data_IF_066411912685
#
_entry.id   IF_066411912685
#
_cell.length_a   1.000
_cell.length_b   1.000
_cell.length_c   1.000
_cell.angle_alpha   90.00
_cell.angle_beta   90.00
_cell.angle_gamma   90.00
#
_symmetry.space_group_name_H-M   'P 1'
#
loop_
_entity.id
_entity.type
_entity.pdbx_description
1 polymer ?
#
# COMPACT_ATOMS: atom_id res chain seq x y z
N UNK A 1 -8.24 -21.65 -14.33
CA UNK A 1 -8.52 -20.34 -14.79
C UNK A 1 -6.75 -19.68 -15.26
N UNK A 2 -6.67 -18.78 -16.13
CA UNK A 2 -5.63 -17.86 -16.32
C UNK A 2 -5.13 -17.39 -15.12
N UNK A 3 -3.54 -18.13 -14.70
CA UNK A 3 -2.81 -16.83 -14.13
C UNK A 3 -2.21 -15.96 -14.40
N UNK A 4 -2.16 -14.57 -14.02
CA UNK A 4 -1.42 -13.28 -14.11
C UNK A 4 -0.02 -13.57 -13.79
N UNK A 5 0.65 -13.23 -14.22
CA UNK A 5 2.47 -12.75 -13.77
C UNK A 5 2.28 -11.71 -13.18
N UNK A 6 3.12 -11.96 -11.89
CA UNK A 6 3.58 -10.82 -11.10
C UNK A 6 4.67 -10.91 -10.28
N UNK A 7 5.06 -9.40 -10.41
CA UNK A 7 6.39 -8.93 -9.36
C UNK A 7 6.12 -8.45 -8.32
N UNK A 8 7.17 -8.76 -7.36
CA UNK A 8 6.86 -7.95 -5.79
C UNK A 8 8.36 -7.00 -6.15
N UNK A 9 8.01 -5.68 -5.86
CA UNK A 9 8.99 -4.54 -5.85
C UNK A 9 9.27 -4.04 -4.74
N UNK A 10 10.50 -4.44 -3.96
CA UNK A 10 10.45 -4.31 -2.78
C UNK A 10 10.35 -5.03 -1.86
N UNK A 11 10.93 -6.61 -2.30
CA UNK A 11 9.66 -8.21 -1.79
C UNK A 11 11.36 -8.21 -0.64
N UNK A 12 12.34 -7.77 -0.35
CA UNK A 12 13.35 -8.00 0.90
C UNK A 12 12.20 -7.01 2.37
N UNK A 13 11.53 -6.01 2.16
CA UNK A 13 11.53 -5.28 3.13
C UNK A 13 9.91 -6.43 3.72
N UNK A 14 9.29 -5.80 5.11
CA UNK A 14 8.76 -6.41 5.74
C UNK A 14 7.21 -6.84 4.70
N UNK A 15 6.59 -6.03 4.15
CA UNK A 15 5.46 -5.31 3.39
C UNK A 15 5.79 -6.56 1.79
N UNK A 16 6.78 -6.78 1.80
CA UNK A 16 7.21 -7.48 0.70
C UNK A 16 7.25 -8.97 0.73
N UNK A 17 8.00 -9.39 1.98
CA UNK A 17 7.91 -10.71 2.76
C UNK A 17 6.56 -11.01 2.45
N UNK A 18 5.49 -10.23 3.35
CA UNK A 18 4.27 -10.41 3.36
C UNK A 18 3.35 -10.93 2.24
N UNK A 19 3.79 -9.99 1.30
CA UNK A 19 3.61 -10.69 -0.22
C UNK A 19 3.75 -11.55 -0.65
N UNK A 20 5.41 -12.25 -0.55
CA UNK A 20 5.84 -13.45 -0.60
C UNK A 20 4.87 -14.28 -0.01
N UNK A 21 4.30 -14.16 1.35
CA UNK A 21 3.15 -15.43 1.62
C UNK A 21 2.26 -15.36 1.28
N UNK A 22 1.37 -14.69 1.29
CA UNK A 22 0.35 -14.16 0.70
C UNK A 22 0.29 -14.72 -0.77
N UNK A 23 1.36 -14.76 -1.98
CA UNK A 23 1.15 -15.22 -3.12
C UNK A 23 1.72 -16.51 -3.64
N UNK A 24 2.35 -17.54 -2.83
CA UNK A 24 2.95 -18.74 -2.23
C UNK A 24 2.30 -19.67 -3.49
N UNK A 25 0.88 -19.63 -2.79
CA UNK A 25 -0.25 -20.30 -3.48
C UNK A 25 -1.31 -19.64 -3.68
N UNK A 26 -1.12 -18.58 -4.03
CA UNK A 26 -2.31 -17.77 -4.67
C UNK A 26 -3.27 -17.97 -6.20
N UNK A 27 -4.01 -18.30 -6.12
CA UNK A 27 -5.60 -18.75 -7.20
C UNK A 27 -5.09 -18.42 -8.32
N UNK A 28 -4.51 -16.85 -8.89
CA UNK A 28 -4.88 -16.03 -9.84
C UNK A 28 -3.24 -15.66 -10.18
N UNK A 29 -2.33 -15.48 -8.96
CA UNK A 29 -1.19 -14.92 -9.62
C UNK A 29 0.18 -15.94 -9.37
N UNK A 30 0.86 -15.94 -10.13
CA UNK A 30 2.30 -16.96 -10.56
C UNK A 30 3.32 -15.32 -10.16
N UNK A 31 4.27 -15.25 -9.16
CA UNK A 31 4.89 -14.62 -8.90
C UNK A 31 6.69 -14.95 -9.65
N UNK A 32 6.45 -14.44 -10.64
CA UNK A 32 8.14 -14.42 -11.89
C UNK A 32 9.10 -13.68 -11.15
N UNK A 33 9.00 -12.47 -10.27
CA UNK A 33 10.39 -11.87 -10.06
C UNK A 33 10.33 -11.15 -8.32
N UNK A 34 11.29 -11.14 -8.16
CA UNK A 34 11.51 -10.51 -6.41
C UNK A 34 12.40 -9.67 -6.88
N UNK A 35 12.12 -8.43 -6.93
CA UNK A 35 13.00 -7.46 -6.85
C UNK A 35 13.09 -6.56 -5.55
N UNK A 36 14.66 -5.46 -5.29
CA UNK A 36 14.86 -4.97 -4.32
C UNK A 36 15.79 -3.57 -4.40
N UNK A 37 16.70 -3.19 -3.66
CA UNK A 37 17.64 -2.36 -3.83
C UNK A 37 18.75 -3.39 -4.09
N UNK A 38 19.77 -2.34 -5.25
CA UNK A 38 21.15 -2.84 -5.36
C UNK A 38 21.45 -3.91 -4.33
N UNK A 39 21.91 -3.62 -3.16
CA UNK A 39 22.16 -3.99 -1.79
C UNK A 39 21.76 -5.49 -1.85
N UNK A 40 20.69 -5.92 -2.27
CA UNK A 40 19.92 -7.55 -2.38
C UNK A 40 20.23 -8.04 -3.26
N UNK A 41 20.32 -7.16 -4.77
CA UNK A 41 20.01 -7.63 -6.00
C UNK A 41 21.54 -8.77 -6.36
N UNK A 42 20.63 -10.00 -7.14
CA UNK A 42 22.04 -10.68 -7.84
C UNK A 42 21.97 -12.10 -5.97
N UNK A 43 21.55 -11.58 -4.90
CA UNK A 43 21.20 -12.98 -4.28
C UNK A 43 20.25 -13.73 -4.09
N UNK A 44 20.33 -15.11 -3.87
CA UNK A 44 18.90 -16.03 -3.63
C UNK A 44 17.74 -14.91 -2.88
N UNK A 45 17.00 -15.63 -2.98
CA UNK A 45 16.43 -14.46 -2.00
C UNK A 45 16.03 -14.77 -0.47
N UNK A 46 16.60 -16.30 -0.01
CA UNK A 46 16.79 -16.66 0.99
C UNK A 46 17.75 -15.74 1.85
N UNK A 47 18.77 -16.01 1.39
CA UNK A 47 19.72 -15.19 1.76
C UNK A 47 19.54 -13.31 1.76
N UNK A 48 18.91 -13.18 0.90
CA UNK A 48 18.41 -11.45 0.92
C UNK A 48 18.01 -11.05 1.81
N UNK A 49 17.24 -11.94 2.39
CA UNK A 49 16.22 -11.57 3.99
C UNK A 49 16.62 -12.69 5.02
N UNK A 50 18.06 -13.43 4.67
CA UNK A 50 18.52 -13.54 6.12
C UNK A 50 18.77 -12.76 7.45
N UNK A 51 18.25 -13.05 8.72
CA UNK A 51 18.21 -12.59 9.35
C UNK A 51 17.48 -10.83 9.68
N UNK A 52 16.77 -10.78 8.81
CA UNK A 52 15.96 -9.90 8.64
C UNK A 52 14.36 -10.33 8.22
N UNK A 53 14.26 -11.77 8.14
CA UNK A 53 12.58 -12.40 7.95
C UNK A 53 11.68 -11.94 9.36
N UNK A 54 10.81 -11.06 8.76
CA UNK A 54 9.87 -10.61 9.96
C UNK A 54 8.67 -11.45 10.12
N UNK A 55 8.43 -12.62 9.51
CA UNK A 55 7.29 -13.57 9.12
C UNK A 55 7.31 -14.37 10.35
N UNK A 56 6.17 -14.82 10.60
CA UNK A 56 5.71 -15.96 11.43
C UNK A 56 5.78 -17.29 10.70
N UNK A 57 5.62 -17.51 9.39
CA UNK A 57 5.99 -18.88 8.74
C UNK A 57 7.79 -18.82 7.99
N UNK A 58 7.87 -19.54 8.00
CA UNK A 58 9.34 -19.80 6.96
C UNK A 58 9.41 -19.24 5.48
N UNK A 59 10.51 -18.77 4.81
CA UNK A 59 10.59 -18.22 3.89
C UNK A 59 10.03 -19.31 2.55
N UNK A 60 8.68 -19.00 2.20
CA UNK A 60 8.00 -19.67 1.22
C UNK A 60 9.58 -20.78 0.06
N UNK A 61 9.46 -22.20 0.12
CA UNK A 61 10.28 -22.51 -0.97
C UNK A 61 10.48 -22.32 -1.86
N UNK A 62 9.21 -22.14 -2.52
CA UNK A 62 9.06 -21.35 -3.91
C UNK A 62 9.85 -20.63 -4.62
N UNK A 63 10.08 -19.41 -3.56
CA UNK A 63 10.53 -18.27 -3.78
C UNK A 63 12.08 -18.52 -3.47
N UNK A 64 12.28 -19.43 -2.44
CA UNK A 64 14.03 -18.94 -1.58
C UNK A 64 15.02 -19.34 -2.62
N UNK A 65 15.02 -20.40 -3.48
CA UNK A 65 15.96 -20.12 -4.42
C UNK A 65 16.06 -18.80 -5.93
N UNK A 66 15.15 -17.98 -5.75
CA UNK A 66 14.86 -16.80 -6.79
C UNK A 66 15.81 -15.74 -6.63
N UNK A 67 16.58 -15.60 -7.75
CA UNK A 67 17.95 -14.95 -7.68
C UNK A 67 16.86 -13.22 -7.49
N UNK A 68 17.05 -12.17 -7.12
CA UNK A 68 16.66 -11.24 -6.40
C UNK A 68 16.93 -10.12 -7.75
N UNK A 69 16.52 -9.33 -8.16
CA UNK A 69 16.57 -8.91 -9.15
C UNK A 69 16.66 -7.24 -8.87
N UNK A 70 17.64 -6.43 -9.46
CA UNK A 70 17.36 -4.44 -8.56
C UNK A 70 16.29 -3.87 -9.43
N UNK A 71 15.59 -3.13 -8.60
CA UNK A 71 14.45 -2.82 -8.95
C UNK A 71 14.58 -1.49 -10.04
N UNK A 72 15.28 -1.07 -10.38
CA UNK A 72 15.90 0.20 -11.10
C UNK A 72 16.34 -0.40 -12.67
N UNK A 73 17.64 -1.46 -12.04
CA UNK A 73 18.58 -1.33 -13.25
C UNK A 73 17.69 -2.61 -13.97
N UNK A 74 17.28 -3.69 -13.07
CA UNK A 74 16.41 -4.82 -13.74
C UNK A 74 14.97 -4.26 -14.42
N UNK A 75 14.27 -3.45 -14.60
CA UNK A 75 12.82 -2.43 -14.89
C UNK A 75 12.41 -3.39 -16.08
N UNK A 76 13.50 -3.07 -17.00
CA UNK A 76 12.92 -3.72 -18.28
C UNK A 76 13.06 -5.39 -18.79
N UNK A 77 13.58 -6.16 -17.93
CA UNK A 77 13.47 -7.40 -17.74
C UNK A 77 12.41 -7.80 -16.41
N UNK A 78 11.79 -7.25 -15.31
CA UNK A 78 10.97 -7.32 -14.97
C UNK A 78 9.46 -6.99 -15.92
N UNK A 79 9.60 -5.46 -16.30
CA UNK A 79 8.56 -5.34 -17.51
C UNK A 79 8.33 -6.77 -18.41
N UNK A 80 9.27 -7.41 -18.75
CA UNK A 80 8.89 -7.65 -20.02
C UNK A 80 8.19 -9.83 -19.44
N UNK A 81 8.57 -9.94 -18.32
CA UNK A 81 8.19 -11.40 -17.59
C UNK A 81 6.61 -10.75 -16.64
N UNK A 82 6.47 -9.73 -16.20
CA UNK A 82 5.02 -9.61 -15.75
C UNK A 82 3.79 -9.10 -16.49
N UNK A 83 2.87 -9.09 -15.75
CA UNK A 83 1.49 -8.53 -16.20
C UNK A 83 1.26 -7.08 -15.52
N UNK A 84 1.84 -7.04 -14.19
CA UNK A 84 1.71 -6.19 -13.75
C UNK A 84 2.44 -6.38 -12.19
N UNK A 85 2.94 -5.29 -11.67
CA UNK A 85 4.38 -5.24 -10.03
C UNK A 85 3.09 -4.49 -9.16
N UNK A 86 3.33 -5.67 -7.68
CA UNK A 86 3.15 -5.12 -6.49
C UNK A 86 4.52 -4.18 -5.94
N UNK A 87 4.33 -2.88 -5.66
CA UNK A 87 5.28 -2.20 -5.34
C UNK A 87 5.07 -1.81 -3.78
N UNK A 88 5.91 -2.13 -3.07
CA UNK A 88 6.24 -2.02 -1.35
C UNK A 88 7.87 -1.51 -0.96
N UNK A 89 8.47 -0.92 -1.93
CA UNK A 89 9.38 0.16 -1.67
C UNK A 89 9.61 0.60 -0.76
N UNK A 90 11.10 0.65 -0.13
CA UNK A 90 11.25 2.37 0.92
C UNK A 90 12.63 2.98 0.52
N UNK A 91 12.12 3.84 -0.41
CA UNK A 91 12.44 5.05 -0.49
C UNK A 91 12.26 6.76 0.07
N UNK A 92 12.58 7.37 -0.33
CA UNK A 92 12.02 9.16 -0.86
C UNK A 92 10.86 8.99 -1.78
N UNK A 93 9.76 9.65 -1.00
CA UNK A 93 8.76 9.92 -2.00
C UNK A 93 8.95 10.39 -3.65
N UNK A 94 9.86 11.49 -3.53
CA UNK A 94 9.97 11.46 -5.22
C UNK A 94 10.56 10.73 -6.16
N UNK A 95 11.83 9.82 -5.29
CA UNK A 95 12.39 8.46 -5.90
C UNK A 95 11.34 7.18 -6.26
N UNK A 96 10.51 7.35 -5.35
CA UNK A 96 9.11 6.54 -5.38
C UNK A 96 8.45 6.72 -6.64
N UNK A 97 8.08 8.04 -6.74
CA UNK A 97 7.29 8.76 -7.81
C UNK A 97 7.86 8.38 -9.27
N UNK A 98 8.88 8.80 -9.33
CA UNK A 98 10.15 8.38 -10.77
C UNK A 98 10.08 6.77 -11.29
N UNK A 99 10.11 5.60 -10.01
CA UNK A 99 10.37 4.76 -10.21
C UNK A 99 9.24 4.10 -9.96
N UNK A 100 7.90 4.30 -9.60
CA UNK A 100 6.75 3.72 -10.33
C UNK A 100 6.00 4.17 -11.29
N UNK A 101 6.30 5.27 -11.81
CA UNK A 101 5.86 5.84 -13.21
C UNK A 101 7.20 5.26 -14.43
N UNK A 102 8.38 5.09 -13.70
CA UNK A 102 8.61 4.29 -14.63
C UNK A 102 8.96 2.85 -15.40
N UNK A 103 8.19 2.30 -14.43
CA UNK A 103 6.86 0.89 -14.37
C UNK A 103 6.07 1.05 -15.60
N UNK A 104 5.18 2.10 -15.06
CA UNK A 104 3.67 2.73 -15.93
C UNK A 104 4.39 2.99 -17.30
N UNK A 105 5.19 4.01 -17.45
CA UNK A 105 5.96 3.83 -18.90
C UNK A 105 6.69 2.59 -19.68
N UNK A 106 6.69 1.87 -19.15
CA UNK A 106 7.40 0.65 -19.53
C UNK A 106 5.97 -0.57 -19.76
N UNK A 107 4.83 0.89 -20.04
CA UNK A 107 3.98 -0.58 -20.03
C UNK A 107 3.31 -1.61 -19.52
N UNK A 108 3.97 -1.72 -17.44
CA UNK A 108 3.28 -2.08 -16.65
C UNK A 108 2.69 -1.64 -15.54
N UNK A 109 1.52 -2.03 -15.05
CA UNK A 109 0.67 -1.33 -14.54
C UNK A 109 1.18 -1.91 -12.84
N UNK A 110 0.71 -0.57 -12.03
CA UNK A 110 2.02 -0.69 -10.94
C UNK A 110 0.45 -0.27 -9.65
N UNK A 111 0.72 -1.78 -8.66
CA UNK A 111 -0.14 -1.44 -7.37
C UNK A 111 0.46 -1.32 -6.24
N UNK A 112 0.29 0.16 -6.20
CA UNK A 112 1.35 0.19 -4.99
C UNK A 112 0.99 0.62 -3.51
N UNK A 113 1.77 -0.12 -2.61
CA UNK A 113 1.58 0.38 -1.29
C UNK A 113 1.93 1.01 -0.97
N UNK A 114 2.73 2.16 -0.96
CA UNK A 114 3.37 3.37 -1.25
C UNK A 114 2.83 4.36 -1.51
N UNK A 115 3.03 5.48 -0.01
CA UNK A 115 2.04 6.54 0.00
C UNK A 115 2.31 7.90 -1.04
N UNK A 116 3.24 7.43 -1.82
CA UNK A 116 3.83 8.45 -2.77
C UNK A 116 3.20 9.20 -3.77
N UNK A 117 2.26 8.22 -4.27
CA UNK A 117 0.99 8.71 -5.24
C UNK A 117 -0.12 8.97 -4.93
N UNK A 118 -0.39 8.43 -3.28
CA UNK A 118 -1.76 8.73 -2.71
C UNK A 118 -2.78 9.81 -2.97
N UNK A 119 -1.92 11.14 -3.57
CA UNK A 119 -2.76 12.59 -3.54
C UNK A 119 -2.31 13.23 -5.21
N UNK A 120 -1.69 12.22 -5.88
CA UNK A 120 -1.80 12.61 -7.18
C UNK A 120 -3.37 12.93 -7.67
N UNK A 121 -3.41 13.40 -8.57
CA UNK A 121 -4.67 13.74 -8.88
C UNK A 121 -5.56 12.75 -9.25
N UNK A 122 -4.61 12.06 -10.85
CA UNK A 122 -5.21 11.25 -11.88
C UNK A 122 -4.85 9.47 -11.16
N UNK A 123 -4.65 9.59 -10.21
CA UNK A 123 -3.79 8.11 -9.43
C UNK A 123 -5.12 7.30 -8.71
N UNK A 124 -5.54 6.51 -8.93
CA UNK A 124 -6.79 5.88 -7.51
C UNK A 124 -5.93 5.87 -6.67
N UNK A 125 -6.73 5.77 -5.43
CA UNK A 125 -6.23 5.10 -3.93
C UNK A 125 -7.59 4.09 -3.50
N UNK A 126 -7.64 3.00 -4.17
CA UNK A 126 -8.55 2.12 -4.18
C UNK A 126 -9.00 1.25 -2.54
N UNK A 127 -10.54 1.11 -2.32
CA UNK A 127 -10.52 0.40 -1.58
C UNK A 127 -12.07 -0.44 -2.25
N UNK A 128 -11.54 -1.59 -2.81
CA UNK A 128 -12.43 -2.33 -4.18
C UNK A 128 -13.83 -2.44 -3.19
N UNK A 129 -14.06 -2.22 -2.46
CA UNK A 129 -15.91 -2.03 -1.57
C UNK A 129 -16.40 -0.78 -1.52
N UNK A 130 -15.53 -0.29 -1.83
CA UNK A 130 -16.04 1.36 -1.38
C UNK A 130 -16.28 2.25 -2.73
N UNK A 131 -14.97 2.51 -3.61
CA UNK A 131 -14.94 3.17 -4.42
C UNK A 131 -14.55 2.64 -6.12
N UNK A 132 -14.82 1.39 -6.18
CA UNK A 132 -14.21 0.51 -7.24
C UNK A 132 -14.74 1.21 -8.69
N UNK A 133 -15.05 2.24 -9.02
CA UNK A 133 -15.78 3.14 -9.81
C UNK A 133 -13.99 4.43 -9.54
N UNK A 134 -13.13 4.62 -8.64
CA UNK A 134 -12.08 5.83 -8.95
C UNK A 134 -11.00 4.86 -9.99
N UNK A 135 -11.39 3.66 -10.43
CA UNK A 135 -10.22 3.02 -11.45
C UNK A 135 -10.69 3.56 -13.15
N UNK A 136 -11.82 4.18 -13.26
CA UNK A 136 -12.03 4.87 -14.80
C UNK A 136 -11.10 6.12 -14.44
N UNK A 137 -10.83 6.61 -13.66
CA UNK A 137 -9.96 7.60 -14.06
C UNK A 137 -8.35 7.11 -14.51
N UNK A 138 -8.22 5.79 -14.37
CA UNK A 138 -7.07 5.24 -15.09
C UNK A 138 -6.76 5.42 -16.72
N UNK A 139 -8.08 5.89 -16.92
CA UNK A 139 -7.66 6.59 -18.52
C UNK A 139 -7.10 7.67 -19.13
N UNK A 140 -7.52 8.72 -17.57
CA UNK A 140 -6.53 9.95 -17.96
C UNK A 140 -5.56 10.01 -17.59
N UNK A 141 -5.14 8.96 -16.43
CA UNK A 141 -3.45 8.65 -16.11
C UNK A 141 -2.78 8.23 -17.22
N UNK A 142 -3.78 7.05 -17.73
CA UNK A 142 -3.12 6.60 -19.35
C UNK A 142 -2.16 7.84 -20.44
N UNK A 143 -3.21 8.63 -20.86
CA UNK A 143 -3.17 10.07 -21.61
C UNK A 143 -2.00 10.77 -21.11
N UNK A 144 -2.01 11.04 -20.04
CA UNK A 144 -0.97 12.09 -19.39
C UNK A 144 0.35 11.10 -19.03
N UNK A 145 0.89 9.99 -19.16
CA UNK A 145 1.99 9.23 -19.00
C UNK A 145 2.33 8.76 -20.22
N UNK A 146 1.43 8.86 -21.49
CA UNK A 146 1.71 8.29 -22.71
C UNK A 146 2.00 6.58 -22.78
N UNK A 147 0.98 6.16 -22.27
CA UNK A 147 0.59 4.60 -21.85
C UNK A 147 -0.47 4.26 -22.50
N UNK A 148 -0.26 2.57 -22.89
CA UNK A 148 -1.65 1.97 -23.33
C UNK A 148 -2.09 1.30 -22.34
N UNK A 149 -1.20 0.39 -21.65
CA UNK A 149 -1.53 -0.46 -20.48
C UNK A 149 -0.94 -0.18 -19.25
N UNK A 150 0.08 0.48 -19.18
CA UNK A 150 0.68 0.76 -17.57
C UNK A 150 -0.24 2.11 -17.07
N UNK A 151 -0.21 2.12 -15.66
CA UNK A 151 -1.04 2.41 -14.99
C UNK A 151 -0.72 2.39 -13.22
N UNK A 152 -0.80 3.40 -12.49
CA UNK A 152 -0.50 3.53 -10.81
C UNK A 152 -1.56 3.60 -10.19
N UNK A 153 -2.18 2.49 -9.79
CA UNK A 153 -3.06 2.92 -8.42
C UNK A 153 -2.51 2.40 -7.25
N UNK A 154 -2.75 3.08 -6.01
CA UNK A 154 -2.25 2.75 -4.91
C UNK A 154 -3.51 2.28 -3.45
N UNK A 155 -2.71 1.72 -2.66
CA UNK A 155 -3.57 1.26 -1.69
C UNK A 155 -3.67 2.45 -0.37
N UNK A 156 -4.62 2.62 0.25
CA UNK A 156 -4.64 3.91 1.05
C UNK A 156 -3.58 3.23 2.30
N UNK A 157 -3.46 4.29 3.42
CA UNK A 157 -3.07 3.95 4.68
C UNK A 157 -3.60 2.60 5.38
N UNK A 158 -2.67 1.86 6.04
CA UNK A 158 -3.32 1.01 6.92
C UNK A 158 -4.25 1.02 7.83
N UNK A 159 -3.70 2.32 8.87
CA UNK A 159 -4.88 2.28 9.42
C UNK A 159 -6.35 2.93 9.00
N UNK A 160 -6.72 3.35 8.25
CA UNK A 160 -7.98 3.39 7.45
C UNK A 160 -8.73 2.36 7.54
N UNK A 161 -7.84 1.24 7.19
CA UNK A 161 -9.04 -0.10 6.58
C UNK A 161 -9.46 -0.56 7.90
N UNK A 162 -8.94 -0.49 9.38
CA UNK A 162 -10.18 -0.56 10.27
C UNK A 162 -11.02 -0.04 10.55
N UNK A 163 -11.34 1.09 9.64
CA UNK A 163 -12.77 1.84 9.84
C UNK A 163 -13.84 2.65 9.02
N UNK A 164 -12.94 2.83 7.99
CA UNK A 164 -12.88 3.60 6.78
C UNK A 164 -14.37 2.30 6.01
N UNK A 165 -14.07 1.43 5.83
CA UNK A 165 -14.83 0.38 5.78
C UNK A 165 -16.42 0.20 6.01
N UNK A 166 -16.37 0.44 7.46
CA UNK A 166 -17.21 -0.14 8.68
C UNK A 166 -18.11 1.84 8.52
N UNK A 167 -17.47 2.28 8.18
CA UNK A 167 -18.19 4.10 8.48
C UNK A 167 -19.10 3.83 7.14
N UNK A 168 -18.40 3.22 5.82
CA UNK A 168 -19.04 3.55 4.34
C UNK A 168 -20.58 3.09 3.79
N UNK A 169 -21.05 2.13 4.72
CA UNK A 169 -22.79 2.11 4.90
C UNK A 169 -23.36 2.93 5.16
N UNK A 170 -22.65 3.44 6.64
CA UNK A 170 -23.35 4.78 6.86
C UNK A 170 -23.66 6.18 6.61
N UNK A 171 -22.66 6.20 5.60
CA UNK A 171 -22.49 7.76 5.15
C UNK A 171 -24.50 7.94 4.61
N UNK A 172 -25.22 6.98 3.85
CA UNK A 172 -26.55 7.23 3.81
C UNK A 172 -27.16 7.89 4.98
N UNK A 173 -27.06 7.96 6.27
CA UNK A 173 -27.04 8.36 7.26
C UNK A 173 -26.96 10.54 7.67
N UNK A 174 -25.98 10.32 6.26
CA UNK A 174 -24.97 12.24 6.35
C UNK A 174 -24.02 12.19 7.81
N UNK A 175 -22.68 11.44 7.43
CA UNK A 175 -21.60 11.55 8.34
C UNK A 175 -21.10 13.08 8.63
N UNK A 176 -21.42 13.97 9.24
CA UNK A 176 -20.71 15.43 9.49
C UNK A 176 -19.50 15.27 10.10
N UNK A 177 -19.18 14.66 11.06
CA UNK A 177 -17.92 14.81 11.55
C UNK A 177 -17.60 13.58 12.71
N UNK A 178 -16.25 12.91 12.03
CA UNK A 178 -15.48 11.88 12.84
C UNK A 178 -14.42 12.13 13.57
N UNK A 179 -14.45 11.51 14.76
CA UNK A 179 -13.27 11.35 15.70
C UNK A 179 -12.99 10.30 16.05
N UNK A 180 -11.39 10.15 15.47
CA UNK A 180 -10.94 8.38 15.25
C UNK A 180 -9.51 8.73 16.41
N UNK A 181 -9.37 7.58 17.37
CA UNK A 181 -8.10 7.22 17.70
C UNK A 181 -7.37 5.82 17.19
N UNK A 182 -5.89 6.22 16.72
CA UNK A 182 -5.82 4.84 16.16
C UNK A 182 -5.08 4.09 16.97
N UNK A 183 -4.84 2.89 17.19
CA UNK A 183 -4.17 1.99 18.08
C UNK A 183 -3.32 0.89 17.16
N UNK A 184 -2.08 2.05 16.83
CA UNK A 184 -1.47 1.13 15.50
C UNK A 184 -0.18 -0.02 16.36
N UNK A 185 -0.29 -1.22 15.76
CA UNK A 185 0.56 -2.01 15.68
C UNK A 185 2.10 -1.87 15.19
N UNK A 186 3.22 -2.66 15.63
CA UNK A 186 4.49 -1.97 15.71
C UNK A 186 5.13 -2.33 14.26
N UNK A 187 4.16 -3.56 13.31
CA UNK A 187 4.33 -4.42 12.23
C UNK A 187 4.17 -2.77 11.08
N UNK A 188 3.42 -2.04 11.23
CA UNK A 188 3.06 -0.60 10.68
C UNK A 188 4.17 0.44 10.47
N UNK A 189 4.91 -0.14 11.78
CA UNK A 189 6.56 0.21 11.42
C UNK A 189 7.68 -0.39 11.00
N UNK A 190 7.11 -1.46 10.13
CA UNK A 190 7.88 -2.03 9.46
C UNK A 190 9.14 -2.71 10.76
N UNK A 191 8.82 -3.24 12.11
CA UNK A 191 9.73 -3.58 13.24
C UNK A 191 8.94 -4.34 13.76
N UNK A 192 9.97 -5.32 14.43
CA UNK A 192 9.76 -6.49 15.54
C UNK A 192 9.71 -5.64 17.11
N UNK A 193 9.07 -6.37 17.84
CA UNK A 193 9.49 -6.06 19.52
C UNK A 193 11.06 -5.88 19.78
N UNK A 194 12.11 -6.88 19.05
CA UNK A 194 13.36 -6.94 19.32
C UNK A 194 14.20 -5.64 18.63
N UNK A 195 13.35 -4.76 17.45
CA UNK A 195 13.89 -3.67 16.99
C UNK A 195 13.00 -2.32 17.67
N UNK A 196 12.11 -3.00 18.50
CA UNK A 196 11.60 -1.46 19.15
C UNK A 196 11.33 -1.76 20.07
N UNK A 197 12.18 -1.79 21.23
CA UNK A 197 12.24 -2.54 22.24
C UNK A 197 11.38 -1.01 23.51
N UNK A 198 11.70 -0.11 23.04
CA UNK A 198 11.21 1.22 23.50
C UNK A 198 9.40 1.08 23.69
N UNK A 199 8.89 -0.03 22.68
CA UNK A 199 7.16 0.48 23.23
C UNK A 199 6.72 -0.86 23.75
N UNK A 200 7.78 -2.20 24.52
CA UNK A 200 7.05 -2.82 25.55
C UNK A 200 7.08 -1.96 26.82
N UNK A 201 6.07 -2.69 27.07
CA UNK A 201 5.10 -1.85 28.47
C UNK A 201 4.92 -0.08 28.09
N UNK A 202 4.64 0.28 26.88
CA UNK A 202 4.66 1.59 26.49
C UNK A 202 3.74 1.69 25.50
N UNK A 203 2.98 3.27 25.32
CA UNK A 203 2.24 3.72 24.29
C UNK A 203 3.24 4.98 23.60
N UNK A 204 3.15 4.99 22.07
CA UNK A 204 4.00 6.01 21.62
C UNK A 204 2.45 6.95 21.03
N UNK A 205 2.27 8.30 21.65
CA UNK A 205 1.27 8.94 21.42
C UNK A 205 0.77 9.62 20.55
N UNK A 206 2.16 9.52 19.47
CA UNK A 206 1.65 10.34 18.42
C UNK A 206 2.94 9.74 17.20
N UNK A 207 2.29 9.40 15.85
CA UNK A 207 2.95 8.55 14.92
C UNK A 207 3.08 9.92 13.74
N UNK A 208 4.13 10.59 13.55
CA UNK A 208 4.54 11.67 12.95
C UNK A 208 3.85 11.12 11.08
N UNK A 209 3.09 12.35 10.46
CA UNK A 209 2.21 12.26 9.67
C UNK A 209 0.99 11.01 9.43
N UNK A 210 0.83 10.47 10.55
CA UNK A 210 -0.42 9.20 10.43
C UNK A 210 -2.15 10.09 10.78
N UNK A 211 -1.75 10.91 11.41
CA UNK A 211 -2.92 12.01 11.89
C UNK A 211 -3.49 12.71 10.27
N UNK A 212 -2.16 13.03 9.93
CA UNK A 212 -3.07 13.52 8.46
C UNK A 212 -3.28 13.16 7.40
N UNK A 213 -2.55 11.75 7.57
CA UNK A 213 -3.26 10.50 6.35
C UNK A 213 -4.96 10.50 6.63
N UNK A 214 -5.17 10.02 8.03
CA UNK A 214 -6.13 9.59 8.46
C UNK A 214 -7.39 10.71 8.64
N UNK A 215 -7.40 11.93 8.25
CA UNK A 215 -7.89 12.76 8.27
C UNK A 215 -8.42 12.84 6.75
N UNK A 216 -7.12 13.50 5.92
CA UNK A 216 -7.06 13.30 4.58
C UNK A 216 -7.24 12.21 3.16
N UNK A 217 -6.93 11.04 3.59
CA UNK A 217 -7.11 9.99 2.46
C UNK A 217 -8.69 9.68 2.51
N UNK A 218 -9.04 9.67 3.58
CA UNK A 218 -11.18 9.12 3.83
C UNK A 218 -11.64 10.32 2.88
N UNK A 219 -11.16 11.27 2.38
CA UNK A 219 -11.74 12.36 1.80
C UNK A 219 -11.78 12.06 0.40
N UNK A 220 -10.33 11.72 -0.11
CA UNK A 220 -10.27 11.51 -1.86
C UNK A 220 -11.35 9.61 -1.85
N UNK A 221 -10.78 9.10 -1.12
CA UNK A 221 -11.68 7.44 -1.07
C UNK A 221 -13.18 7.85 -1.29
N UNK A 222 -13.81 9.01 -0.60
CA UNK A 222 -15.15 9.18 -0.99
C UNK A 222 -15.46 10.19 -2.07
N UNK A 223 -14.32 10.90 -2.76
CA UNK A 223 -14.37 11.75 -3.39
C UNK A 223 -14.97 11.22 -4.78
N UNK A 224 -14.96 11.98 -5.79
CA UNK A 224 -15.82 11.50 -7.35
C UNK A 224 -14.68 12.18 -7.82
N UNK A 225 -14.47 11.46 -9.48
CA UNK A 225 -14.12 11.87 -10.70
C UNK A 225 -14.85 13.22 -11.32
N UNK A 226 -14.02 14.14 -11.56
CA UNK A 226 -14.42 15.28 -12.43
C UNK A 226 -13.14 15.96 -12.66
N UNK A 227 -13.31 16.37 -14.55
CA UNK A 227 -12.57 16.84 -15.12
C UNK A 227 -11.17 16.08 -15.33
N UNK A 228 -11.23 15.24 -15.16
CA UNK A 228 -9.94 13.61 -15.08
C UNK A 228 -9.26 13.37 -13.89
N UNK A 229 -9.56 14.26 -13.11
CA UNK A 229 -9.05 14.01 -11.55
C UNK A 229 -9.86 13.51 -10.83
N UNK A 230 -8.90 12.92 -9.38
CA UNK A 230 -10.41 12.91 -8.29
C UNK A 230 -10.17 13.78 -7.24
N UNK A 231 -11.36 14.18 -7.26
CA UNK A 231 -11.61 15.34 -6.52
C UNK A 231 -12.21 14.94 -4.63
N UNK A 232 -11.36 15.52 -3.56
CA UNK A 232 -11.58 14.91 -2.62
C UNK A 232 -13.19 15.95 -2.09
N UNK A 233 -13.78 15.28 -1.55
CA UNK A 233 -15.00 15.51 -0.76
C UNK A 233 -15.02 16.46 0.46
N UNK A 234 -15.15 17.27 0.98
CA UNK A 234 -15.04 17.85 2.06
C UNK A 234 -15.49 17.83 3.39
N UNK A 235 -16.41 16.98 3.18
CA UNK A 235 -17.41 16.29 4.08
C UNK A 235 -17.17 14.54 4.47
N UNK A 236 -17.06 13.87 5.72
CA UNK A 236 -16.75 14.69 7.21
C UNK A 236 -16.07 15.27 7.14
N UNK A 237 -15.73 16.03 8.40
CA UNK A 237 -15.01 16.52 9.06
C UNK A 237 -14.21 15.19 9.76
N UNK A 238 -12.90 15.52 10.00
CA UNK A 238 -12.24 14.12 10.35
C UNK A 238 -11.04 14.85 11.42
N UNK A 239 -11.07 14.30 12.66
CA UNK A 239 -10.22 14.23 13.88
C UNK A 239 -9.21 13.20 13.98
N UNK A 240 -8.46 13.04 14.05
CA UNK A 240 -7.92 11.50 14.19
C UNK A 240 -6.23 11.99 15.03
N UNK A 241 -6.50 11.13 16.26
CA UNK A 241 -5.28 10.64 16.88
C UNK A 241 -4.43 9.31 16.92
N UNK A 242 -3.61 9.64 16.40
CA UNK A 242 -2.51 8.03 15.92
C UNK A 242 -1.72 7.92 17.03
N UNK A 243 -1.75 6.60 17.85
CA UNK A 243 -0.79 6.20 18.39
C UNK A 243 -0.27 4.68 18.34
N UNK A 244 1.33 4.40 18.59
CA UNK A 244 1.53 3.13 18.31
C UNK A 244 1.83 2.46 19.93
N UNK A 245 0.86 1.01 19.57
CA UNK A 245 0.66 0.13 21.13
C UNK A 245 1.69 -0.69 20.76
N UNK A 246 1.90 -1.75 22.39
CA UNK A 246 2.71 -2.65 22.14
C UNK A 246 2.30 -4.04 21.06
N UNK A 247 1.19 -3.99 20.31
CA UNK A 247 1.00 -5.12 19.88
C UNK A 247 1.42 -5.46 18.60
N UNK A 248 1.79 -6.89 18.25
CA UNK A 248 2.75 -7.13 17.16
C UNK A 248 2.02 -6.94 15.19
N UNK A 249 1.15 -7.36 15.45
CA UNK A 249 0.15 -6.98 13.40
C UNK A 249 -1.58 -6.88 14.20
N UNK A 250 -1.95 -6.11 13.60
CA UNK A 250 -3.22 -5.74 13.41
C UNK A 250 -3.54 -4.03 13.95
N UNK A 251 -4.20 -3.64 13.02
CA UNK A 251 -4.44 -1.79 14.01
C UNK A 251 -6.28 -1.71 14.22
N UNK A 252 -6.63 -1.16 15.20
CA UNK A 252 -7.42 -1.28 16.07
C UNK A 252 -7.88 0.08 15.95
N UNK A 253 -9.17 0.62 15.73
CA UNK A 253 -9.40 2.23 15.83
C UNK A 253 -10.53 2.49 16.80
N UNK A 254 -10.82 3.34 17.41
CA UNK A 254 -12.01 3.75 18.16
C UNK A 254 -12.40 5.13 17.79
N UNK A 255 -14.03 4.96 17.26
CA UNK A 255 -14.40 5.80 16.63
C UNK A 255 -15.76 6.48 16.77
N UNK A 256 -15.79 8.15 17.05
CA UNK A 256 -17.01 8.80 17.43
C UNK A 256 -17.48 9.29 16.19
N UNK A 257 -18.80 9.19 15.93
CA UNK A 257 -19.43 9.37 14.80
C UNK A 257 -20.65 10.49 14.98
N UNK A 258 -20.85 11.85 14.42
CA UNK A 258 -22.21 12.74 14.24
C UNK A 258 -22.43 12.13 13.52
N UNK A 259 -23.80 12.57 13.05
CA UNK A 259 -24.61 12.09 11.99
C UNK A 259 -25.63 13.65 11.24
N UNK A 260 -25.80 13.74 10.30
CA UNK A 260 -26.99 14.33 10.27
C UNK A 260 -28.65 14.10 10.83
N UNK A 261 -28.96 12.80 10.16
CA UNK A 261 -30.35 12.24 10.47
C UNK A 261 -30.25 11.39 12.01
N UNK A 262 -30.92 11.13 12.85
CA UNK A 262 -31.11 10.74 13.91
C UNK A 262 -31.65 9.19 13.10
#
# INVERSE_FOLDING_TARGET
MKKYNVAVIGATGMVGQRFCLLLENHPWFNVVALAASPSSAGKKYRDAVAGRWAMPSPVPEKFADMTVLDAEADLGKIASAADFVFCAVNMKKDEIKALEERYAKAEVPVISNNSAHRFTPDVPMIIPEINPDHAEIIGAQKKRLGTKRGFIAVKSNCSLQSYVPALHPLRKYGIKAVAVSTYQAISGAGKTFDRMPEIIDNVIPYIGGEEEKSEREPLKIWGRIEGGEIVCTDTPKITAQCLRVPVSDGHTAAVFVSFEKK
#
